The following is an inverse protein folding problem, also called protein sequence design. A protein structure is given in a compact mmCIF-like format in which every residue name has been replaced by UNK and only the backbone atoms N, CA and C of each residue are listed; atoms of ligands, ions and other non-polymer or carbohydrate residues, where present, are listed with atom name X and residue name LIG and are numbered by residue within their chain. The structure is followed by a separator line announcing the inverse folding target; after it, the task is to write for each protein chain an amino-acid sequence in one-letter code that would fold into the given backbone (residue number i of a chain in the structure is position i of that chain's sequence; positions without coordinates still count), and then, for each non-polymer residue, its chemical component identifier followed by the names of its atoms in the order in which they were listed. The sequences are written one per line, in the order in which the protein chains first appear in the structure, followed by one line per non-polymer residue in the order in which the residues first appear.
data_IF_257978307092
#
_entry.id   IF_257978307092
#
_cell.length_a   1.000
_cell.length_b   1.000
_cell.length_c   1.000
_cell.angle_alpha   90.00
_cell.angle_beta   90.00
_cell.angle_gamma   90.00
#
_symmetry.space_group_name_H-M   'P 1'
#
loop_
_entity.id
_entity.type
_entity.pdbx_description
1 polymer ?
#
# COMPACT_ATOMS: atom_id res chain seq x y z
N UNK A 1 21.21 -7.60 -19.26
CA UNK A 1 21.49 -8.24 -18.02
C UNK A 1 20.79 -9.41 -18.70
N UNK A 2 21.71 -10.71 -18.27
CA UNK A 2 21.06 -12.17 -18.26
C UNK A 2 20.71 -13.22 -16.63
N UNK A 3 19.69 -13.53 -16.59
CA UNK A 3 19.49 -13.75 -15.14
C UNK A 3 19.24 -15.65 -15.27
N UNK A 4 20.33 -16.79 -14.57
CA UNK A 4 19.47 -17.82 -14.15
C UNK A 4 18.56 -17.67 -13.51
N UNK A 5 17.61 -18.34 -13.59
CA UNK A 5 16.41 -18.72 -12.12
C UNK A 5 15.88 -19.97 -12.01
N UNK A 6 16.25 -20.07 -10.73
CA UNK A 6 15.66 -21.90 -10.72
C UNK A 6 14.12 -21.93 -10.31
N UNK A 7 13.59 -21.11 -9.85
CA UNK A 7 12.30 -20.61 -9.34
C UNK A 7 11.95 -19.09 -9.12
N UNK A 8 10.60 -19.06 -9.81
CA UNK A 8 10.24 -18.06 -10.52
C UNK A 8 8.55 -17.80 -10.35
N UNK A 9 7.80 -16.85 -9.96
CA UNK A 9 6.41 -16.60 -9.69
C UNK A 9 6.43 -15.36 -10.72
N UNK A 10 5.63 -15.80 -11.97
CA UNK A 10 5.13 -15.36 -13.14
C UNK A 10 3.47 -15.08 -12.92
N UNK A 11 2.68 -14.37 -13.75
CA UNK A 11 1.84 -14.26 -14.25
C UNK A 11 1.13 -15.75 -14.49
N UNK A 12 1.48 -16.56 -15.19
CA UNK A 12 1.13 -17.99 -15.05
C UNK A 12 1.84 -18.98 -14.01
N UNK A 13 1.64 -18.18 -12.87
CA UNK A 13 2.42 -19.16 -11.32
C UNK A 13 3.92 -19.24 -11.56
N UNK A 14 3.97 -20.55 -10.45
CA UNK A 14 5.13 -20.47 -10.01
C UNK A 14 5.84 -21.78 -11.67
N UNK A 15 6.91 -21.09 -11.85
CA UNK A 15 7.95 -22.13 -13.07
C UNK A 15 9.28 -22.11 -12.32
N UNK A 16 9.96 -23.42 -12.87
CA UNK A 16 11.18 -23.52 -12.77
C UNK A 16 12.25 -23.73 -14.03
N UNK A 17 13.50 -22.94 -13.73
CA UNK A 17 14.58 -22.87 -14.53
C UNK A 17 14.31 -22.56 -15.60
N UNK A 18 14.12 -21.17 -15.77
CA UNK A 18 14.22 -19.80 -16.76
C UNK A 18 15.20 -19.09 -16.60
N UNK A 19 15.19 -18.74 -17.86
CA UNK A 19 16.59 -17.43 -18.45
C UNK A 19 15.29 -16.33 -18.43
N UNK A 20 15.96 -15.07 -18.05
CA UNK A 20 15.28 -13.75 -17.62
C UNK A 20 16.50 -12.87 -18.46
N UNK A 21 16.00 -12.20 -19.38
CA UNK A 21 16.89 -11.14 -19.76
C UNK A 21 16.14 -9.86 -19.40
N UNK A 22 16.89 -8.66 -19.24
CA UNK A 22 16.52 -7.61 -18.60
C UNK A 22 17.23 -6.14 -19.78
N UNK A 23 16.58 -5.33 -20.43
CA UNK A 23 17.40 -4.38 -20.89
C UNK A 23 16.30 -3.18 -21.09
N UNK A 24 16.91 -1.43 -20.85
CA UNK A 24 16.64 -0.46 -20.95
C UNK A 24 15.33 -0.44 -19.70
N UNK A 25 15.61 -1.62 -18.53
CA UNK A 25 15.23 -1.45 -16.88
C UNK A 25 13.85 -2.17 -17.08
N UNK A 26 13.23 -2.91 -18.38
CA UNK A 26 12.55 -3.90 -18.49
C UNK A 26 12.26 -5.76 -18.90
N UNK A 27 11.64 -6.09 -18.31
CA UNK A 27 12.32 -7.46 -18.40
C UNK A 27 11.33 -7.89 -20.21
N UNK A 28 12.47 -8.41 -20.80
CA UNK A 28 12.40 -8.49 -22.52
C UNK A 28 12.33 -10.05 -23.13
N UNK A 29 12.77 -10.50 -22.34
CA UNK A 29 12.91 -12.44 -22.24
C UNK A 29 12.20 -13.22 -21.27
N UNK A 30 11.74 -13.65 -21.01
CA UNK A 30 11.05 -14.87 -20.32
C UNK A 30 10.95 -16.33 -20.86
N UNK A 31 11.64 -17.32 -20.67
CA UNK A 31 11.76 -18.22 -21.18
C UNK A 31 12.12 -19.56 -20.22
N UNK A 32 11.50 -21.01 -20.52
CA UNK A 32 12.35 -21.85 -19.67
C UNK A 32 14.09 -22.01 -20.51
N UNK A 33 14.33 -22.24 -19.73
CA UNK A 33 16.20 -22.66 -19.77
C UNK A 33 15.57 -24.00 -21.06
N UNK A 34 17.05 -23.81 -21.42
CA UNK A 34 17.58 -25.13 -23.07
C UNK A 34 18.88 -25.80 -22.23
N UNK A 35 19.38 -26.86 -22.49
CA UNK A 35 20.46 -27.77 -22.63
C UNK A 35 21.35 -26.97 -22.88
N UNK A 36 21.51 -26.25 -24.14
CA UNK A 36 22.54 -25.30 -24.77
C UNK A 36 22.59 -24.13 -24.15
N UNK A 37 21.88 -23.74 -22.98
CA UNK A 37 22.27 -22.37 -22.63
C UNK A 37 23.35 -22.43 -21.83
N UNK A 38 24.22 -21.49 -22.05
CA UNK A 38 25.89 -21.01 -21.15
C UNK A 38 25.08 -20.34 -20.35
N UNK A 39 24.82 -20.77 -19.09
CA UNK A 39 24.52 -19.81 -17.96
C UNK A 39 26.20 -19.29 -17.01
N UNK A 40 27.33 -19.83 -17.64
CA UNK A 40 28.18 -19.46 -16.28
C UNK A 40 28.62 -17.91 -16.24
N UNK A 41 28.26 -17.13 -17.16
CA UNK A 41 28.14 -15.46 -17.27
C UNK A 41 26.85 -14.64 -16.72
N UNK A 42 26.12 -15.85 -16.79
CA UNK A 42 24.48 -14.98 -15.88
C UNK A 42 24.44 -14.86 -14.46
N UNK A 43 23.97 -13.93 -13.87
CA UNK A 43 23.37 -14.05 -12.14
C UNK A 43 22.64 -15.19 -12.28
N UNK A 44 22.73 -15.75 -10.95
CA UNK A 44 22.30 -16.89 -10.67
C UNK A 44 21.36 -16.60 -9.21
N UNK A 45 20.19 -17.16 -9.44
CA UNK A 45 18.93 -16.65 -8.64
C UNK A 45 18.60 -17.51 -8.20
N UNK A 46 17.96 -18.21 -6.77
CA UNK A 46 17.30 -19.06 -6.20
C UNK A 46 15.59 -19.38 -7.12
N UNK A 47 15.42 -17.94 -6.10
CA UNK A 47 13.53 -17.95 -6.04
C UNK A 47 13.74 -16.15 -6.27
N UNK A 48 13.06 -16.47 -7.68
CA UNK A 48 12.72 -15.04 -7.94
C UNK A 48 11.37 -14.13 -8.07
N UNK A 49 10.74 -13.19 -7.27
CA UNK A 49 9.19 -12.75 -6.94
C UNK A 49 9.41 -11.35 -7.31
N UNK A 50 7.77 -11.15 -7.80
CA UNK A 50 8.02 -9.49 -8.23
C UNK A 50 8.24 -8.18 -7.31
N UNK A 51 8.77 -7.49 -7.41
CA UNK A 51 8.74 -6.39 -6.26
C UNK A 51 7.33 -6.33 -5.84
N UNK A 52 7.48 -5.61 -4.42
CA UNK A 52 6.04 -5.33 -3.98
C UNK A 52 5.67 -3.89 -4.26
N UNK A 53 4.27 -3.87 -4.42
CA UNK A 53 3.74 -2.35 -4.85
C UNK A 53 2.87 -2.21 -2.97
N UNK A 54 3.29 -0.87 -2.40
CA UNK A 54 3.10 -0.81 -1.15
C UNK A 54 2.24 0.77 -1.22
N UNK A 55 0.77 0.35 -1.30
CA UNK A 55 -0.05 1.12 -1.66
C UNK A 55 -0.40 2.39 -0.54
N UNK A 56 -0.24 2.13 0.52
CA UNK A 56 -0.85 2.68 1.33
C UNK A 56 0.80 2.74 2.71
N UNK A 57 2.06 4.00 2.78
CA UNK A 57 2.72 4.20 3.91
C UNK A 57 2.82 5.66 3.93
N UNK A 58 3.24 5.59 5.10
CA UNK A 58 3.48 7.22 5.71
C UNK A 58 4.78 7.56 5.87
N UNK A 59 5.80 6.15 6.35
CA UNK A 59 7.23 7.17 6.82
C UNK A 59 8.06 5.18 7.19
N UNK A 60 9.34 5.61 7.32
CA UNK A 60 9.82 4.58 7.87
C UNK A 60 11.59 5.08 8.10
N UNK A 61 12.41 4.71 8.74
CA UNK A 61 13.70 4.57 8.73
C UNK A 61 14.22 6.44 9.72
N UNK A 62 13.00 6.54 10.27
CA UNK A 62 13.26 7.83 11.13
C UNK A 62 12.21 9.00 10.43
N UNK A 63 12.26 8.53 9.11
CA UNK A 63 11.55 10.01 7.96
C UNK A 63 9.68 10.03 7.62
N UNK A 64 9.22 10.65 7.53
CA UNK A 64 7.99 10.33 7.11
C UNK A 64 7.57 11.22 5.61
N UNK A 65 6.78 11.15 4.96
CA UNK A 65 5.86 11.99 3.92
C UNK A 65 5.45 13.48 4.27
N UNK A 66 5.03 13.38 5.44
CA UNK A 66 4.70 15.01 6.05
C UNK A 66 5.75 15.79 6.52
N UNK A 67 6.85 15.32 6.53
CA UNK A 67 8.31 16.12 6.43
C UNK A 67 8.14 17.39 5.31
N UNK A 68 7.61 16.57 3.97
CA UNK A 68 7.82 17.68 3.13
C UNK A 68 8.64 17.62 2.22
N UNK A 69 9.97 17.34 2.26
CA UNK A 69 11.41 17.16 1.90
C UNK A 69 11.22 15.97 1.04
N UNK A 70 12.30 16.42 -0.14
CA UNK A 70 13.06 15.42 -0.58
C UNK A 70 14.01 13.94 -0.31
N UNK A 71 14.43 14.94 0.74
CA UNK A 71 15.47 14.28 1.54
C UNK A 71 14.65 12.77 1.80
N UNK A 72 13.50 13.35 3.16
CA UNK A 72 12.66 12.31 3.68
C UNK A 72 12.08 11.15 2.94
N UNK A 73 11.54 11.73 1.22
CA UNK A 73 11.32 10.61 0.60
C UNK A 73 12.72 9.86 -0.03
N UNK A 74 13.31 10.34 -0.33
CA UNK A 74 14.89 9.70 -0.87
C UNK A 74 14.89 8.76 0.32
N UNK A 75 15.19 9.04 1.52
CA UNK A 75 15.54 7.67 2.46
C UNK A 75 14.20 7.08 2.47
N UNK A 76 13.07 7.09 2.78
CA UNK A 76 11.83 6.63 2.33
C UNK A 76 12.08 5.13 1.64
N UNK A 77 12.67 5.86 0.45
CA UNK A 77 12.18 5.25 -1.14
C UNK A 77 13.26 4.07 -1.13
N UNK A 78 14.80 4.12 -0.41
CA UNK A 78 15.57 4.00 -0.03
C UNK A 78 15.15 2.81 0.90
N UNK A 79 14.49 3.19 1.89
CA UNK A 79 14.67 2.01 3.02
C UNK A 79 12.97 0.80 2.45
N UNK A 80 12.00 1.36 1.78
CA UNK A 80 11.14 0.53 1.35
C UNK A 80 11.95 -0.50 0.40
N UNK A 81 12.77 -0.02 -0.63
CA UNK A 81 13.50 -0.80 -1.67
C UNK A 81 13.85 -2.28 -0.37
N UNK A 82 14.78 -1.40 0.54
CA UNK A 82 15.58 -2.62 1.22
C UNK A 82 14.78 -4.25 2.04
N UNK A 83 13.36 -3.49 1.70
CA UNK A 83 12.20 -4.62 2.47
C UNK A 83 11.13 -4.64 1.39
N UNK A 84 12.02 -5.16 0.13
CA UNK A 84 11.24 -5.79 -0.90
C UNK A 84 10.27 -5.10 -1.64
N UNK A 85 10.07 -3.43 -1.50
CA UNK A 85 9.51 -2.44 -2.10
C UNK A 85 9.43 -1.79 -3.22
N UNK A 86 9.11 -2.34 -4.47
CA UNK A 86 9.71 -1.62 -5.62
C UNK A 86 9.02 -0.38 -6.07
N UNK A 87 7.63 -0.46 -5.57
CA UNK A 87 6.94 0.87 -5.82
C UNK A 87 6.06 1.20 -4.85
N UNK A 88 5.64 2.23 -4.29
CA UNK A 88 4.67 2.78 -3.46
C UNK A 88 4.02 3.97 -3.86
N UNK A 89 2.96 4.42 -2.72
CA UNK A 89 2.23 5.91 -2.66
C UNK A 89 2.88 6.16 -1.80
N UNK A 90 3.10 8.11 -1.82
CA UNK A 90 3.75 8.75 -0.68
C UNK A 90 2.24 8.68 0.23
N UNK A 91 1.75 8.39 1.55
CA UNK A 91 0.62 8.52 2.13
C UNK A 91 0.71 9.90 2.58
N UNK A 92 -0.42 11.17 2.71
CA UNK A 92 -0.31 12.10 4.20
C UNK A 92 -0.84 11.49 5.42
N UNK A 93 -1.03 12.15 6.40
CA UNK A 93 -1.94 11.96 7.46
C UNK A 93 -2.58 13.56 8.09
N UNK A 94 -3.79 13.60 8.31
CA UNK A 94 -4.64 14.25 9.12
C UNK A 94 -3.39 15.21 9.81
N UNK A 95 -3.59 16.70 8.93
CA UNK A 95 -2.53 18.26 9.21
C UNK A 95 -3.30 19.27 8.82
N UNK A 96 -2.86 20.07 9.25
CA UNK A 96 -3.50 21.55 8.89
C UNK A 96 -2.72 21.64 7.64
N UNK A 97 -4.16 21.84 6.52
CA UNK A 97 -4.02 22.13 4.88
C UNK A 97 -2.68 22.53 4.07
N UNK A 98 -1.86 23.33 4.49
CA UNK A 98 -0.77 23.96 4.23
C UNK A 98 0.53 22.81 4.51
N UNK A 99 0.73 21.95 5.47
CA UNK A 99 1.36 20.92 5.56
C UNK A 99 1.23 19.99 4.46
N UNK A 100 -0.10 19.34 4.19
CA UNK A 100 -0.85 18.15 3.36
C UNK A 100 0.24 18.91 2.03
N UNK A 101 -0.49 20.25 1.53
CA UNK A 101 0.00 20.65 0.50
C UNK A 101 1.50 20.47 0.09
N UNK A 102 2.60 20.86 1.02
CA UNK A 102 3.81 21.12 0.80
C UNK A 102 4.15 19.24 1.00
N UNK A 103 3.18 18.40 1.30
CA UNK A 103 3.66 17.14 1.21
C UNK A 103 3.25 16.58 -0.10
N UNK A 104 2.23 17.27 -0.53
CA UNK A 104 1.56 16.66 -2.40
C UNK A 104 2.63 17.35 -3.31
N UNK A 105 2.98 18.91 -2.78
CA UNK A 105 3.85 19.50 -3.54
C UNK A 105 5.13 18.89 -4.05
N UNK A 106 6.42 18.03 -2.86
CA UNK A 106 7.09 17.39 -2.54
C UNK A 106 7.15 16.16 -3.20
N UNK A 107 6.08 15.52 -2.75
CA UNK A 107 5.92 14.08 -3.79
C UNK A 107 6.26 14.41 -5.45
N UNK A 108 5.37 15.44 -5.57
CA UNK A 108 5.05 15.38 -7.75
C UNK A 108 6.42 16.23 -7.80
N UNK A 109 7.30 17.25 -7.20
CA UNK A 109 8.74 17.21 -7.04
C UNK A 109 9.97 15.93 -7.32
N UNK A 110 9.55 15.25 -6.24
CA UNK A 110 10.35 13.83 -6.52
C UNK A 110 9.96 12.99 -7.48
N UNK A 111 8.91 13.01 -7.53
CA UNK A 111 9.02 12.48 -8.98
C UNK A 111 9.19 12.27 -10.13
N UNK A 112 9.63 13.94 -10.50
CA UNK A 112 9.90 14.69 -12.12
C UNK A 112 11.32 14.34 -11.42
N UNK A 113 12.44 14.71 -10.01
CA UNK A 113 13.80 14.51 -10.10
C UNK A 113 14.20 13.49 -9.89
N UNK A 114 13.22 12.05 -9.60
CA UNK A 114 13.53 10.74 -9.48
C UNK A 114 13.86 10.34 -8.54
N UNK A 115 13.96 9.56 -7.80
CA UNK A 115 14.60 8.89 -6.36
C UNK A 115 15.22 7.79 -6.43
N UNK A 116 16.43 7.30 -5.48
CA UNK A 116 16.79 6.28 -5.66
C UNK A 116 16.04 5.31 -4.79
N UNK A 117 16.45 3.96 -5.36
CA UNK A 117 15.21 3.12 -4.53
C UNK A 117 13.73 2.78 -4.96
N UNK A 118 12.37 3.03 -4.40
CA UNK A 118 11.33 2.10 -4.81
C UNK A 118 10.71 3.09 -5.18
N UNK A 119 10.10 3.20 -6.76
CA UNK A 119 8.97 4.04 -7.05
C UNK A 119 8.22 4.29 -6.35
N UNK A 120 8.44 5.92 -6.59
CA UNK A 120 6.84 6.92 -5.98
C UNK A 120 5.88 6.65 -7.37
N UNK A 121 5.03 5.99 -7.01
CA UNK A 121 3.70 6.03 -7.75
C UNK A 121 2.85 7.72 -8.00
N UNK A 122 3.07 7.96 -7.12
CA UNK A 122 2.13 9.51 -6.49
C UNK A 122 2.00 9.44 -5.38
N UNK A 123 0.69 10.51 -4.56
CA UNK A 123 0.35 10.59 -3.13
C UNK A 123 -0.86 9.70 -3.23
N UNK A 124 -0.89 9.85 -1.88
CA UNK A 124 -2.22 9.01 -1.35
C UNK A 124 -2.70 9.96 -0.20
N UNK A 125 -4.01 10.51 -0.46
CA UNK A 125 -4.34 11.18 0.54
C UNK A 125 -5.52 10.91 1.67
N UNK A 126 -4.42 10.51 2.80
CA UNK A 126 -5.74 9.83 3.90
C UNK A 126 -5.61 10.90 4.72
N UNK A 127 -6.71 11.57 5.12
CA UNK A 127 -7.42 12.70 6.03
C UNK A 127 -6.85 13.87 5.08
N UNK A 128 -7.72 15.11 5.50
CA UNK A 128 -8.44 15.03 6.89
C UNK A 128 -10.25 15.29 6.67
N UNK A 129 -10.59 14.42 5.94
CA UNK A 129 -12.49 14.24 5.55
C UNK A 129 -12.56 13.35 6.05
N UNK A 130 -12.31 13.00 7.38
CA UNK A 130 -12.80 11.88 8.56
C UNK A 130 -14.37 12.09 9.41
N UNK A 131 -14.69 11.20 10.20
CA UNK A 131 -15.42 11.55 11.46
C UNK A 131 -15.19 11.20 13.08
N UNK A 132 -15.43 11.65 14.03
CA UNK A 132 -14.31 11.54 14.84
C UNK A 132 -14.52 10.31 15.77
N UNK A 133 -15.50 9.53 15.83
CA UNK A 133 -15.82 8.26 16.59
C UNK A 133 -14.84 7.48 16.06
N UNK A 134 -14.24 7.26 14.97
CA UNK A 134 -13.14 6.53 14.46
C UNK A 134 -12.14 6.48 13.81
N UNK A 135 -11.73 7.90 14.81
CA UNK A 135 -10.57 8.74 14.20
C UNK A 135 -8.76 8.20 14.62
N UNK A 136 -8.93 7.34 15.26
CA UNK A 136 -7.98 6.63 15.35
C UNK A 136 -6.89 7.73 16.01
N UNK A 137 -5.35 7.57 15.47
CA UNK A 137 -4.01 8.58 15.89
C UNK A 137 -4.40 9.72 15.15
N UNK A 138 -5.70 10.16 14.21
CA UNK A 138 -6.01 11.44 13.69
C UNK A 138 -6.44 12.52 14.81
N UNK A 139 -5.85 13.68 14.74
CA UNK A 139 -6.77 14.50 15.40
C UNK A 139 -7.90 15.39 14.63
N UNK A 140 -9.13 15.38 15.54
CA UNK A 140 -10.57 15.24 14.84
C UNK A 140 -10.45 16.93 14.96
N UNK A 141 -9.54 17.39 15.71
CA UNK A 141 -9.78 19.12 15.64
C UNK A 141 -9.31 19.26 14.37
N UNK A 142 -9.00 18.83 13.07
CA UNK A 142 -8.36 19.34 11.85
C UNK A 142 -9.01 18.84 10.85
N UNK A 143 -10.14 17.92 10.97
CA UNK A 143 -11.34 17.28 10.45
C UNK A 143 -11.97 18.57 9.56
N UNK A 144 -11.92 18.31 8.27
CA UNK A 144 -12.62 19.18 7.33
C UNK A 144 -13.68 18.29 6.77
N UNK A 145 -14.97 19.23 6.12
CA UNK A 145 -16.07 18.71 5.30
C UNK A 145 -15.41 18.98 4.09
N UNK A 146 -16.17 18.03 3.37
CA UNK A 146 -16.05 17.47 1.79
C UNK A 146 -16.54 18.83 1.07
N UNK A 147 -15.48 19.59 0.57
CA UNK A 147 -15.68 20.15 -0.59
C UNK A 147 -14.89 19.99 -1.86
N UNK A 148 -15.48 20.23 -3.45
CA UNK A 148 -15.01 19.87 -4.40
C UNK A 148 -13.91 20.89 -4.71
N UNK A 149 -13.98 22.29 -4.49
CA UNK A 149 -13.02 23.34 -4.94
C UNK A 149 -12.08 23.02 -3.91
N UNK A 150 -12.02 22.49 -2.70
CA UNK A 150 -10.39 22.35 -1.86
C UNK A 150 -9.99 20.91 -2.39
N UNK A 151 -10.80 19.85 -3.10
CA UNK A 151 -10.32 18.38 -3.50
C UNK A 151 -9.42 18.97 -4.63
N UNK A 152 -10.12 19.82 -5.52
CA UNK A 152 -9.64 20.15 -6.88
C UNK A 152 -7.93 20.76 -6.92
N UNK A 153 -8.65 22.01 -5.48
CA UNK A 153 -7.10 22.47 -5.23
C UNK A 153 -6.23 21.73 -4.58
N UNK A 154 -6.55 20.61 -4.24
CA UNK A 154 -5.11 19.20 -3.56
C UNK A 154 -4.58 18.64 -4.79
N UNK A 155 -5.75 18.20 -5.75
CA UNK A 155 -5.39 17.59 -7.16
C UNK A 155 -4.59 19.05 -7.59
N UNK A 156 -4.65 20.15 -7.99
CA UNK A 156 -3.88 21.09 -8.84
C UNK A 156 -2.49 20.63 -7.86
N UNK A 157 -2.39 21.05 -7.11
CA UNK A 157 -0.86 21.48 -6.16
C UNK A 157 0.22 20.54 -6.61
N UNK A 158 -0.62 18.87 -6.30
CA UNK A 158 0.42 18.10 -6.48
C UNK A 158 0.70 17.38 -7.90
N UNK A 159 0.12 18.68 -9.07
CA UNK A 159 0.87 18.49 -10.29
C UNK A 159 0.00 16.98 -10.75
N UNK A 160 -1.11 16.68 -10.58
CA UNK A 160 -1.65 15.09 -11.35
C UNK A 160 -1.00 13.69 -10.46
N UNK A 161 -0.47 13.92 -9.74
CA UNK A 161 0.31 12.93 -8.97
C UNK A 161 -0.30 12.50 -7.61
N UNK A 162 -1.28 13.09 -7.67
CA UNK A 162 -2.52 12.27 -6.27
C UNK A 162 -3.46 10.98 -6.92
N UNK A 163 -3.27 10.24 -6.49
CA UNK A 163 -3.63 8.85 -7.01
C UNK A 163 -4.89 7.97 -5.77
N UNK A 164 -4.74 8.30 -5.07
CA UNK A 164 -5.90 7.67 -3.86
C UNK A 164 -6.39 9.27 -2.85
N UNK A 165 -7.26 8.85 -2.44
CA UNK A 165 -8.18 10.17 -1.52
C UNK A 165 -8.80 9.13 -0.56
N UNK A 166 -8.22 9.06 0.60
CA UNK A 166 -9.34 8.58 2.01
C UNK A 166 -10.10 8.93 2.21
N UNK A 167 -11.94 8.52 2.57
CA UNK A 167 -12.57 9.88 3.14
C UNK A 167 -14.07 8.52 4.19
N UNK A 168 -14.30 9.16 4.78
CA UNK A 168 -15.57 9.02 5.74
C UNK A 168 -16.51 9.23 5.20
N UNK A 169 -18.03 8.05 4.55
CA UNK A 169 -18.71 8.38 3.61
C UNK A 169 -20.14 8.29 4.17
N UNK A 170 -19.80 8.92 5.47
CA UNK A 170 -20.93 9.16 6.25
C UNK A 170 -20.80 10.71 6.41
N UNK A 171 -19.93 11.62 5.74
CA UNK A 171 -19.74 12.85 5.35
C UNK A 171 -20.77 13.42 4.73
N UNK A 172 -21.14 14.92 4.63
CA UNK A 172 -22.05 15.66 3.80
C UNK A 172 -21.59 15.64 3.03
N UNK A 173 -22.06 15.46 1.44
CA UNK A 173 -21.80 15.21 0.42
C UNK A 173 -20.76 14.36 0.03
N UNK A 174 -20.59 13.06 0.69
CA UNK A 174 -19.99 12.08 -0.02
C UNK A 174 -19.82 11.70 -1.31
N UNK A 175 -20.85 11.08 -1.77
CA UNK A 175 -21.44 10.68 -2.88
C UNK A 175 -20.79 11.41 -3.87
N UNK A 176 -21.40 12.85 -3.89
CA UNK A 176 -20.89 14.09 -4.65
C UNK A 176 -19.46 13.92 -4.88
N UNK A 177 -18.97 14.38 -3.82
CA UNK A 177 -17.16 14.08 -3.81
C UNK A 177 -16.85 12.78 -4.34
N UNK A 178 -17.19 11.65 -4.04
CA UNK A 178 -16.63 10.75 -4.90
C UNK A 178 -17.20 10.83 -6.13
N UNK A 179 -17.91 10.90 -6.37
CA UNK A 179 -18.23 10.90 -8.30
C UNK A 179 -17.15 12.02 -9.05
N UNK A 180 -17.03 12.97 -8.25
CA UNK A 180 -15.86 14.42 -8.60
C UNK A 180 -14.58 13.82 -8.43
N UNK A 181 -14.11 13.14 -7.70
CA UNK A 181 -12.66 12.38 -7.55
C UNK A 181 -12.52 11.51 -8.71
N UNK A 182 -13.31 10.36 -8.81
CA UNK A 182 -13.56 9.36 -9.82
C UNK A 182 -13.80 9.86 -11.08
N UNK A 183 -14.15 11.25 -11.66
CA UNK A 183 -14.58 11.61 -12.73
C UNK A 183 -12.85 12.08 -13.12
N UNK A 184 -11.80 12.52 -12.41
CA UNK A 184 -10.41 12.73 -12.70
C UNK A 184 -9.59 11.50 -12.60
N UNK A 185 -10.32 10.47 -12.09
CA UNK A 185 -9.15 9.02 -12.26
C UNK A 185 -8.58 8.98 -10.96
N UNK A 186 -8.99 9.22 -9.84
CA UNK A 186 -8.63 8.72 -8.25
C UNK A 186 -9.28 7.64 -7.76
N UNK A 187 -8.49 7.16 -7.29
CA UNK A 187 -9.03 5.86 -6.11
C UNK A 187 -9.79 6.65 -4.86
N UNK A 188 -11.07 6.37 -4.60
CA UNK A 188 -11.67 6.92 -3.24
C UNK A 188 -11.24 5.58 -2.62
N UNK A 189 -11.04 5.80 -1.15
CA UNK A 189 -11.06 4.50 -0.07
C UNK A 189 -12.04 4.94 0.92
N UNK A 190 -12.67 3.92 1.72
CA UNK A 190 -13.44 4.65 2.53
C UNK A 190 -12.58 4.38 3.87
N UNK A 191 -12.46 5.23 5.17
CA UNK A 191 -11.71 5.16 5.90
C UNK A 191 -12.07 6.03 7.53
N UNK A 192 -11.39 5.75 8.19
CA UNK A 192 -11.94 6.38 9.69
C UNK A 192 -13.12 6.74 9.91
N UNK A 193 -14.29 5.85 9.43
CA UNK A 193 -15.56 6.14 9.57
C UNK A 193 -16.43 5.01 10.69
N UNK A 194 -17.55 5.74 11.21
CA UNK A 194 -18.60 5.07 11.80
C UNK A 194 -20.24 5.14 10.85
N UNK A 195 -19.61 4.43 9.45
CA UNK A 195 -20.90 4.84 8.67
C UNK A 195 -21.38 3.22 8.96
N UNK A 196 -23.00 3.42 8.56
CA UNK A 196 -23.89 2.60 8.29
C UNK A 196 -23.36 1.37 7.25
N UNK A 197 -23.25 0.37 7.36
CA UNK A 197 -23.78 -0.66 5.63
C UNK A 197 -24.27 0.21 4.37
N UNK A 198 -25.74 0.48 4.65
CA UNK A 198 -26.18 1.28 4.04
C UNK A 198 -25.25 2.57 3.05
N UNK A 199 -24.84 3.27 4.09
CA UNK A 199 -24.09 4.63 3.70
C UNK A 199 -22.88 4.45 2.72
N UNK A 200 -22.01 3.05 3.35
CA UNK A 200 -20.71 2.48 2.43
C UNK A 200 -21.02 2.12 1.10
N UNK A 201 -22.28 1.56 1.08
CA UNK A 201 -22.63 0.85 -0.07
C UNK A 201 -23.19 1.89 -0.92
N UNK A 202 -23.61 3.15 -0.52
CA UNK A 202 -24.20 4.19 -1.16
C UNK A 202 -22.59 5.01 -1.85
N UNK A 203 -21.51 4.63 -1.25
CA UNK A 203 -20.62 5.46 -1.53
C UNK A 203 -19.54 4.34 -2.88
N UNK A 204 -20.25 3.45 -2.24
CA UNK A 204 -19.85 2.36 -3.46
C UNK A 204 -20.50 2.32 -5.15
N UNK A 205 -21.79 2.62 -4.60
CA UNK A 205 -22.70 2.96 -5.96
C UNK A 205 -22.45 4.35 -6.62
N UNK A 206 -21.37 5.28 -5.66
CA UNK A 206 -21.24 6.43 -5.97
C UNK A 206 -19.62 6.21 -7.00
N UNK A 207 -19.02 5.00 -6.81
CA UNK A 207 -17.95 4.33 -7.42
C UNK A 207 -16.40 5.07 -6.43
N UNK A 208 -16.74 4.79 -4.91
CA UNK A 208 -15.63 4.29 -4.23
C UNK A 208 -14.92 2.95 -4.62
N UNK A 209 -13.75 3.22 -3.98
CA UNK A 209 -12.77 1.70 -4.44
C UNK A 209 -12.80 0.65 -4.13
N UNK A 210 -12.66 1.38 -2.68
CA UNK A 210 -12.32 -0.07 -1.29
C UNK A 210 -12.69 0.64 0.08
N UNK A 211 -12.12 -0.03 0.82
CA UNK A 211 -12.06 0.50 2.27
C UNK A 211 -10.40 0.23 2.65
N UNK A 212 -10.10 1.04 3.67
CA UNK A 212 -8.98 1.15 4.31
C UNK A 212 -8.27 0.38 5.14
N UNK A 213 -7.35 0.07 5.64
CA UNK A 213 -6.80 -1.26 6.52
C UNK A 213 -7.97 -1.62 7.15
N UNK A 214 -8.48 -2.95 6.57
CA UNK A 214 -10.17 -3.34 7.12
C UNK A 214 -9.92 -3.54 8.63
N UNK A 215 -11.42 -3.65 9.31
CA UNK A 215 -11.08 -3.30 10.48
C UNK A 215 -10.75 -2.45 11.68
N UNK A 216 -9.77 -1.71 11.02
CA UNK A 216 -9.20 -0.29 11.86
C UNK A 216 -9.79 1.16 11.47
N UNK A 217 -10.01 2.09 12.46
CA UNK A 217 -10.52 2.74 12.34
C UNK A 217 -11.83 3.31 11.18
N UNK A 218 -12.65 1.51 11.91
CA UNK A 218 -14.27 1.85 10.81
C UNK A 218 -15.24 1.08 11.43
N UNK A 219 -16.30 1.47 11.41
CA UNK A 219 -17.87 0.49 12.20
C UNK A 219 -17.32 -1.12 11.97
N UNK A 220 -17.38 -1.54 12.50
CA UNK A 220 -16.92 -3.36 12.29
C UNK A 220 -18.13 -4.14 12.22
N UNK A 221 -18.00 -5.48 11.50
CA UNK A 221 -19.12 -6.66 11.05
C UNK A 221 -19.65 -7.08 11.91
N UNK A 222 -21.29 -7.04 12.79
CA UNK A 222 -22.28 -7.54 13.33
C UNK A 222 -23.68 -8.13 12.86
N UNK A 223 -23.77 -9.15 12.94
CA UNK A 223 -24.69 -9.72 12.14
C UNK A 223 -26.21 -9.20 11.76
N UNK A 224 -26.32 -8.25 12.43
CA UNK A 224 -27.61 -7.39 12.22
C UNK A 224 -27.14 -6.28 11.65
N UNK A 225 -26.08 -5.46 11.91
CA UNK A 225 -25.64 -4.25 11.90
C UNK A 225 -24.36 -4.33 10.88
N UNK A 226 -24.21 -4.57 9.25
CA UNK A 226 -22.95 -5.33 9.35
C UNK A 226 -21.45 -4.47 8.66
N UNK A 227 -22.07 -3.01 9.29
CA UNK A 227 -21.15 -1.60 9.18
C UNK A 227 -20.51 -1.81 7.96
N UNK A 228 -19.52 -0.71 7.75
CA UNK A 228 -18.52 -0.54 7.21
C UNK A 228 -17.55 -2.20 6.49
N UNK A 229 -16.76 -2.99 7.57
CA UNK A 229 -16.55 -3.73 7.15
C UNK A 229 -17.29 -5.27 6.61
N UNK A 230 -18.78 -5.39 7.08
CA UNK A 230 -19.65 -6.01 6.08
C UNK A 230 -20.04 -5.50 4.79
N UNK A 231 -19.78 -4.56 4.86
CA UNK A 231 -19.85 -3.83 3.36
C UNK A 231 -18.51 -4.23 2.25
N UNK A 232 -17.63 -3.89 2.75
CA UNK A 232 -16.75 -4.22 1.94
C UNK A 232 -16.74 -5.42 1.19
N UNK A 233 -16.76 -6.40 2.30
CA UNK A 233 -16.31 -7.78 2.42
C UNK A 233 -17.28 -8.36 1.42
N UNK A 234 -18.36 -7.90 1.47
CA UNK A 234 -19.32 -8.35 1.18
C UNK A 234 -19.72 -8.01 -0.75
N UNK A 235 -19.28 -6.92 -0.54
CA UNK A 235 -19.47 -5.71 -1.84
C UNK A 235 -17.84 -6.22 -2.84
N UNK A 236 -18.70 -6.98 -4.05
CA UNK A 236 -17.47 -7.73 -5.24
C UNK A 236 -16.58 -6.90 -5.98
N UNK A 237 -16.79 -5.09 -5.47
CA UNK A 237 -16.07 -4.18 -6.49
C UNK A 237 -15.24 -3.56 -5.25
N UNK A 238 -14.90 -3.77 -3.88
CA UNK A 238 -14.09 -3.24 -2.95
C UNK A 238 -13.28 -3.84 -2.71
N UNK A 239 -11.81 -2.92 -3.21
CA UNK A 239 -10.56 -3.71 -2.68
C UNK A 239 -10.61 -3.53 -1.18
N UNK A 240 -10.06 -4.31 -0.49
CA UNK A 240 -10.00 -4.56 0.73
C UNK A 240 -8.67 -4.07 1.22
N UNK A 241 -8.01 -2.93 2.07
CA UNK A 241 -6.31 -2.69 2.38
C UNK A 241 -6.73 -3.54 3.74
N UNK A 242 -5.28 -4.24 4.03
CA UNK A 242 -5.30 -5.09 5.22
C UNK A 242 -3.84 -4.72 5.69
N UNK A 243 -3.60 -4.57 6.91
CA UNK A 243 -2.68 -4.62 7.79
C UNK A 243 -1.99 -6.54 8.40
N UNK A 244 -1.19 -6.66 7.60
CA UNK A 244 -0.82 -7.97 8.14
C UNK A 244 0.14 -8.56 9.41
N UNK A 245 0.11 -8.11 10.29
CA UNK A 245 1.13 -7.94 11.52
C UNK A 245 1.24 -8.83 12.88
N UNK A 246 -0.07 -9.12 12.58
CA UNK A 246 -0.73 -10.02 14.25
C UNK A 246 -1.52 -9.22 14.62
N UNK A 247 -0.93 -8.22 14.64
CA UNK A 247 -1.62 -6.85 16.10
C UNK A 247 -2.47 -5.93 15.73
N UNK A 248 -2.43 -5.50 14.71
CA UNK A 248 -3.64 -4.72 13.64
C UNK A 248 -4.77 -5.85 13.64
N UNK A 249 -5.09 -6.83 13.41
CA UNK A 249 -5.81 -7.49 12.85
C UNK A 249 -5.31 -9.07 13.26
N UNK A 250 -5.94 -9.82 14.02
CA UNK A 250 -5.97 -10.94 14.63
C UNK A 250 -6.01 -11.83 13.46
N UNK A 251 -5.02 -13.13 13.12
CA UNK A 251 -4.92 -13.95 11.64
C UNK A 251 -6.38 -15.07 11.70
N UNK A 252 -7.08 -14.78 12.68
CA UNK A 252 -8.41 -15.72 12.48
C UNK A 252 -9.57 -14.46 11.67
N UNK A 253 -9.64 -12.86 11.79
CA UNK A 253 -9.73 -12.32 11.30
C UNK A 253 -8.86 -12.35 9.49
N UNK A 254 -8.01 -12.49 9.46
CA UNK A 254 -7.43 -12.05 8.30
C UNK A 254 -7.97 -13.05 7.12
N UNK A 255 -7.76 -14.25 7.91
CA UNK A 255 -8.63 -15.38 6.93
C UNK A 255 -9.27 -15.20 6.28
N UNK A 256 -10.80 -14.70 7.50
CA UNK A 256 -12.05 -14.22 7.13
C UNK A 256 -12.17 -13.57 5.80
N UNK A 257 -11.17 -12.12 6.12
CA UNK A 257 -11.20 -11.19 4.80
C UNK A 257 -10.42 -12.03 3.79
N UNK A 258 -9.47 -12.60 3.83
CA UNK A 258 -8.96 -13.09 2.43
C UNK A 258 -10.08 -13.79 2.46
N UNK A 259 -11.07 -14.85 2.64
CA UNK A 259 -11.84 -15.64 2.16
C UNK A 259 -12.62 -14.78 0.93
N UNK A 260 -13.15 -13.68 1.77
CA UNK A 260 -14.30 -12.85 0.76
C UNK A 260 -13.61 -11.69 -0.11
N UNK A 261 -12.69 -11.15 0.42
CA UNK A 261 -11.66 -10.22 -0.76
C UNK A 261 -11.57 -11.25 -1.89
N UNK A 262 -10.68 -12.45 -1.86
CA UNK A 262 -9.93 -13.23 -2.80
C UNK A 262 -9.30 -12.07 -3.65
N UNK A 263 -8.97 -11.78 -4.56
CA UNK A 263 -8.22 -10.82 -6.02
C UNK A 263 -8.15 -9.45 -5.45
N UNK A 264 -9.68 -8.62 -4.56
CA UNK A 264 -9.67 -7.30 -4.09
C UNK A 264 -8.92 -7.52 -3.05
N UNK A 265 -7.79 -8.15 -1.93
CA UNK A 265 -7.31 -7.91 -0.77
C UNK A 265 -6.40 -7.62 -1.89
N UNK A 266 -5.60 -5.94 -0.41
CA UNK A 266 -4.59 -5.41 -0.57
C UNK A 266 -3.57 -5.26 0.60
N UNK A 267 -3.02 -6.25 0.23
CA UNK A 267 -1.41 -5.96 1.67
C UNK A 267 -0.87 -4.63 1.36
N UNK A 268 -1.10 -3.68 2.48
CA UNK A 268 -0.73 -2.47 3.03
C UNK A 268 0.46 -2.49 4.40
N UNK A 269 1.33 -1.83 4.31
CA UNK A 269 2.46 -1.54 5.53
C UNK A 269 1.30 -1.09 6.70
N UNK A 270 0.98 0.25 6.42
CA UNK A 270 0.32 1.59 7.13
C UNK A 270 2.04 1.93 7.95
N UNK A 271 3.18 2.02 7.48
CA UNK A 271 4.19 1.77 8.30
C UNK A 271 4.39 3.35 7.79
N UNK A 272 4.80 3.52 9.34
CA UNK A 272 5.06 5.10 10.25
C UNK A 272 6.69 4.98 10.10
N UNK A 273 7.23 6.45 10.77
CA UNK A 273 8.71 6.89 10.76
C UNK A 273 9.37 5.81 11.64
N UNK A 274 8.68 4.83 12.81
CA UNK A 274 9.45 4.00 13.80
C UNK A 274 9.60 2.95 13.06
N UNK A 275 9.25 2.55 11.84
CA UNK A 275 9.74 1.70 10.93
C UNK A 275 10.78 1.35 10.87
N UNK A 276 11.83 0.27 11.37
CA UNK A 276 13.37 0.23 11.35
C UNK A 276 14.28 1.10 11.86
N UNK A 277 13.24 1.40 13.49
CA UNK A 277 14.15 2.42 14.32
C UNK A 277 14.13 1.55 15.41
N UNK A 278 14.58 1.91 16.99
CA UNK A 278 14.47 1.57 17.80
C UNK A 278 12.92 1.63 19.05
N UNK A 279 12.88 1.15 19.39
CA UNK A 279 12.01 1.02 20.82
C UNK A 279 12.16 2.70 21.23
N UNK A 280 11.14 3.33 21.24
CA UNK A 280 11.11 5.23 21.57
C UNK A 280 9.88 5.65 20.83
N UNK A 281 10.15 7.03 21.65
CA UNK A 281 9.18 8.58 20.99
C UNK A 281 8.56 8.53 20.00
N UNK A 282 7.92 8.81 18.85
CA UNK A 282 7.65 9.66 17.40
C UNK A 282 6.65 9.96 17.36
N UNK A 283 6.27 10.81 16.37
CA UNK A 283 5.58 11.21 15.87
C UNK A 283 4.44 10.97 14.86
N UNK A 284 3.38 11.24 14.44
CA UNK A 284 2.43 10.89 13.61
C UNK A 284 1.58 11.67 13.50
N UNK A 285 1.38 12.37 12.15
CA UNK A 285 0.49 13.88 11.99
C UNK A 285 0.55 14.92 13.31
N UNK A 286 1.72 14.80 13.53
CA UNK A 286 1.86 15.89 15.24
C UNK A 286 1.75 15.26 15.88
N UNK A 287 1.02 14.23 16.14
CA UNK A 287 0.49 13.21 17.61
C UNK A 287 1.72 12.77 18.07
N UNK A 288 2.40 12.69 19.27
CA UNK A 288 3.16 11.88 20.02
C UNK A 288 2.77 10.46 20.37
N UNK A 289 3.46 9.40 19.87
CA UNK A 289 3.29 8.15 19.66
C UNK A 289 4.64 7.41 20.51
N UNK A 290 4.43 6.12 21.10
CA UNK A 290 5.26 5.40 21.76
C UNK A 290 5.39 3.72 20.98
N UNK A 291 6.89 3.82 20.42
CA UNK A 291 6.95 2.41 19.73
C UNK A 291 7.38 1.60 21.04
N UNK A 292 6.80 0.28 21.52
CA UNK A 292 7.74 -0.73 22.08
C UNK A 292 7.26 -2.43 21.34
N UNK A 293 8.20 -2.78 21.52
CA UNK A 293 8.25 -4.16 20.67
C UNK A 293 7.88 -4.31 19.21
N UNK A 294 8.10 -3.15 18.40
CA UNK A 294 7.74 -3.01 17.36
C UNK A 294 6.26 -2.37 17.20
N UNK A 295 5.11 -2.13 18.22
CA UNK A 295 3.68 -1.63 17.95
C UNK A 295 3.84 -0.47 18.77
N UNK A 296 3.38 0.41 17.65
CA UNK A 296 2.96 1.66 18.07
C UNK A 296 1.52 2.28 18.33
N UNK A 297 1.65 2.90 19.28
CA UNK A 297 0.45 3.22 20.06
C UNK A 297 0.25 4.78 20.57
N UNK A 298 -0.82 5.50 20.65
CA UNK A 298 -1.05 6.94 20.70
C UNK A 298 -1.11 6.61 22.28
N UNK A 299 -1.04 7.65 22.97
CA UNK A 299 -1.64 7.95 24.51
C UNK A 299 -2.80 7.47 25.38
N UNK A 300 -3.66 7.41 24.42
CA UNK A 300 -4.98 6.65 24.75
C UNK A 300 -4.63 5.15 24.38
N UNK A 301 -3.72 4.73 23.56
CA UNK A 301 -3.53 3.15 23.79
C UNK A 301 -4.01 2.85 22.64
N UNK A 302 -4.80 3.36 22.00
CA UNK A 302 -5.12 3.28 20.19
C UNK A 302 -3.63 2.82 19.57
N UNK A 303 -3.84 2.03 18.64
CA UNK A 303 -2.72 1.87 17.61
C UNK A 303 -2.31 2.85 16.63
N UNK A 304 -1.23 3.55 15.71
CA UNK A 304 -0.96 4.41 15.33
C UNK A 304 0.08 4.51 14.01
N UNK A 305 -0.81 4.12 12.91
CA UNK A 305 0.40 3.52 11.83
C UNK A 305 0.72 1.69 12.45
N UNK A 306 1.78 1.38 11.77
CA UNK A 306 2.76 0.22 12.38
C UNK A 306 3.74 0.34 11.94
N UNK A 307 4.90 -0.48 12.43
CA UNK A 307 6.30 -1.29 11.69
C UNK A 307 6.42 -2.16 11.02
N UNK A 308 5.26 -2.57 10.23
CA UNK A 308 5.75 -3.58 9.35
C UNK A 308 6.53 -3.57 7.72
N UNK A 309 7.63 -4.39 7.97
CA UNK A 309 7.89 -4.45 5.97
C UNK A 309 7.06 -5.15 5.52
N UNK A 310 6.32 -4.78 4.14
CA UNK A 310 5.33 -5.19 3.56
C UNK A 310 5.74 -6.72 3.15
N UNK A 311 7.09 -6.60 3.16
CA UNK A 311 6.84 -8.63 2.31
C UNK A 311 7.10 -9.38 3.90
N UNK A 312 7.31 -8.70 5.32
CA UNK A 312 7.22 -9.55 6.12
C UNK A 312 5.56 -9.67 6.43
N UNK A 313 4.77 -8.63 6.44
CA UNK A 313 3.10 -9.04 5.97
C UNK A 313 2.63 -10.04 5.00
N UNK A 314 3.37 -10.22 3.99
CA UNK A 314 3.47 -11.30 3.02
C UNK A 314 3.07 -12.37 4.08
N UNK A 315 4.82 -13.04 4.46
CA UNK A 315 5.01 -14.28 5.11
C UNK A 315 3.99 -14.48 6.30
N UNK A 316 3.78 -13.10 6.92
CA UNK A 316 2.16 -13.40 8.09
C UNK A 316 1.09 -13.55 7.11
N UNK A 317 0.48 -13.29 6.72
CA UNK A 317 -0.16 -13.45 5.83
C UNK A 317 -0.69 -15.33 5.57
N UNK A 318 0.26 -15.92 4.60
CA UNK A 318 0.85 -17.36 4.32
C UNK A 318 1.00 -18.28 5.74
N UNK A 319 1.86 -17.70 6.53
CA UNK A 319 1.98 -18.39 7.63
C UNK A 319 0.72 -18.69 8.87
N UNK A 320 0.47 -17.63 9.23
CA UNK A 320 -0.19 -17.19 10.25
C UNK A 320 -1.96 -17.46 9.73
N UNK A 321 -2.21 -16.94 8.55
CA UNK A 321 -3.95 -16.81 8.05
C UNK A 321 -3.84 -18.40 6.83
N UNK A 322 -2.48 -18.97 6.73
CA UNK A 322 -2.54 -20.19 5.97
C UNK A 322 -2.92 -19.50 4.35
N UNK A 323 -2.71 -18.58 4.27
CA UNK A 323 -2.92 -18.25 2.48
C UNK A 323 -1.77 -18.54 1.68
N UNK A 324 -2.19 -19.04 0.72
CA UNK A 324 -1.13 -19.64 -0.40
C UNK A 324 -0.22 -18.19 -0.70
N UNK A 325 0.99 -19.27 -0.71
CA UNK A 325 2.14 -18.06 -0.60
C UNK A 325 1.94 -17.20 -1.96
N UNK A 326 1.49 -17.88 -3.22
CA UNK A 326 1.57 -16.93 -4.25
C UNK A 326 0.14 -15.48 -4.12
N UNK A 327 -0.73 -16.34 -3.28
CA UNK A 327 -1.92 -15.17 -3.62
C UNK A 327 -1.48 -13.87 -2.26
N UNK A 328 -0.20 -14.89 -1.38
CA UNK A 328 0.10 -13.70 -0.57
C UNK A 328 1.18 -12.72 -1.31
N UNK A 329 1.73 -13.19 -1.71
CA UNK A 329 2.60 -11.93 -2.93
C UNK A 329 2.02 -10.90 -3.84
N UNK A 330 0.83 -11.83 -4.50
CA UNK A 330 -0.23 -11.05 -5.07
C UNK A 330 -0.80 -10.08 -4.69
N UNK A 331 -1.51 -9.99 -3.27
CA UNK A 331 -2.09 -8.77 -2.36
C UNK A 331 -0.88 -7.82 -2.46
N UNK A 332 0.52 -8.18 -2.19
CA UNK A 332 1.21 -7.03 -2.27
C UNK A 332 1.70 -6.77 -3.44
N UNK A 333 1.46 -7.11 -4.32
CA UNK A 333 2.34 -6.76 -5.80
C UNK A 333 1.23 -6.17 -7.23
N UNK A 334 0.56 -7.17 -7.19
CA UNK A 334 -0.06 -7.60 -8.49
C UNK A 334 -1.42 -6.64 -8.05
N UNK A 335 -2.32 -7.09 -7.15
CA UNK A 335 -3.35 -6.58 -6.51
C UNK A 335 -3.65 -4.94 -6.16
N UNK A 336 -2.53 -4.67 -5.74
CA UNK A 336 -2.49 -3.00 -5.74
C UNK A 336 -1.98 -2.57 -6.55
N UNK A 337 -1.19 -2.82 -8.10
CA UNK A 337 -1.10 -2.97 -9.19
C UNK A 337 -2.10 -2.50 -9.96
N UNK A 338 -3.13 -3.28 -10.10
CA UNK A 338 -4.67 -3.44 -10.04
C UNK A 338 -5.36 -2.46 -9.78
N UNK A 339 -5.43 -2.31 -8.38
CA UNK A 339 -6.04 -0.39 -8.01
C UNK A 339 -5.59 0.83 -8.21
N UNK A 340 -4.02 0.60 -8.57
CA UNK A 340 -3.43 1.59 -8.87
C UNK A 340 -3.79 2.42 -10.71
N UNK A 341 -4.29 0.75 -11.05
CA UNK A 341 -4.04 1.29 -12.59
C UNK A 341 -2.93 1.18 -13.36
N UNK A 342 -1.65 0.29 -12.66
CA UNK A 342 -0.69 0.42 -13.39
C UNK A 342 0.23 -1.38 -13.30
N UNK A 343 -0.26 -1.85 -13.28
CA UNK A 343 -0.28 -3.53 -13.56
C UNK A 343 0.42 -3.52 -15.17
N UNK A 344 0.16 -2.50 -15.97
CA UNK A 344 0.90 -2.88 -17.42
C UNK A 344 2.77 -2.70 -17.35
N UNK A 345 2.91 -2.13 -15.79
CA UNK A 345 4.12 -1.79 -15.57
C UNK A 345 4.41 -2.09 -14.34
N UNK A 346 3.99 -2.49 -13.52
CA UNK A 346 3.84 -3.34 -12.10
C UNK A 346 3.78 -4.33 -11.44
N UNK A 347 4.02 -4.90 -10.51
CA UNK A 347 2.93 -5.83 -9.82
C UNK A 347 3.73 -7.54 -10.31
N UNK A 348 3.84 -7.82 -11.42
CA UNK A 348 4.32 -9.18 -11.91
C UNK A 348 5.75 -9.05 -12.10
N UNK A 349 6.22 -10.35 -12.68
CA UNK A 349 6.82 -10.73 -13.64
C UNK A 349 6.81 -10.80 -15.14
N UNK A 350 6.57 -10.05 -16.29
CA UNK A 350 6.08 -10.50 -17.52
C UNK A 350 6.88 -9.45 -18.42
N UNK A 351 6.88 -10.25 -19.41
CA UNK A 351 7.72 -9.47 -20.67
C UNK A 351 6.89 -7.94 -20.87
N UNK A 352 7.76 -6.67 -21.16
CA UNK A 352 7.60 -5.27 -21.31
C UNK A 352 7.09 -4.56 -19.82
N UNK A 353 7.09 -5.06 -18.80
CA UNK A 353 7.01 -4.88 -17.51
C UNK A 353 8.44 -4.02 -17.03
N UNK A 354 8.18 -3.37 -16.33
CA UNK A 354 9.66 -2.95 -15.53
C UNK A 354 10.23 -4.16 -14.81
N UNK A 355 11.40 -3.65 -14.34
CA UNK A 355 12.14 -5.68 -14.14
C UNK A 355 12.39 -5.25 -12.69
N UNK A 356 11.54 -4.97 -12.05
CA UNK A 356 11.67 -4.86 -10.61
C UNK A 356 11.36 -5.91 -9.85
N UNK A 357 12.15 -6.78 -9.09
CA UNK A 357 12.58 -8.09 -8.52
C UNK A 357 12.76 -8.13 -7.24
N UNK A 358 12.51 -9.26 -6.41
CA UNK A 358 12.59 -9.71 -5.51
C UNK A 358 13.83 -11.44 -5.54
N UNK A 359 14.99 -11.31 -5.13
CA UNK A 359 15.44 -12.35 -4.63
C UNK A 359 15.56 -12.69 -3.45
N UNK A 360 14.87 -14.06 -3.32
CA UNK A 360 14.98 -14.68 -2.35
C UNK A 360 15.85 -15.76 -2.39
N UNK A 361 15.63 -16.58 -1.19
CA UNK A 361 16.57 -17.79 -0.75
C UNK A 361 14.97 -19.09 -1.00
N UNK A 362 15.17 -20.10 -0.81
CA UNK A 362 14.51 -21.25 -0.88
C UNK A 362 13.07 -21.50 1.00
N UNK A 363 13.77 -20.51 1.63
CA UNK A 363 12.46 -20.03 2.63
C UNK A 363 12.17 -19.13 2.74
N UNK A 364 12.34 -18.38 1.51
CA UNK A 364 11.14 -17.06 0.95
C UNK A 364 12.24 -15.76 2.16
N UNK A 365 13.19 -16.04 2.32
CA UNK A 365 13.80 -15.03 3.08
C UNK A 365 14.23 -13.94 1.51
N UNK A 366 13.91 -12.74 2.32
CA UNK A 366 15.18 -11.29 1.37
C UNK A 366 16.22 -11.87 1.42
N UNK A 367 17.32 -11.72 0.02
CA UNK A 367 18.35 -11.47 -0.10
C UNK A 367 18.66 -10.08 -0.79
N UNK A 368 18.04 -10.01 -1.90
CA UNK A 368 18.53 -8.68 -2.50
C UNK A 368 16.90 -7.95 -2.92
N UNK A 369 16.74 -6.95 -3.40
CA UNK A 369 15.77 -5.96 -4.64
C UNK A 369 16.45 -5.40 -5.18
N UNK A 370 15.55 -5.67 -6.40
CA UNK A 370 15.83 -5.26 -7.90
C UNK A 370 15.23 -4.21 -8.16
N UNK A 371 15.25 -2.89 -7.84
CA UNK A 371 14.10 -1.53 -8.38
C UNK A 371 14.86 -0.65 -9.92
N UNK A 372 14.52 -1.04 -11.02
CA UNK A 372 15.76 -0.25 -11.95
C UNK A 372 14.79 1.27 -12.39
#
# INVERSE_FOLDING_TARGET
MKINVKQILTEQGWQQDYIISIEDECFTQIRPKQPEDDISTMMQVEVMLPALVDSHVHGGAGVDVMDGTLESLTQLSQHLASQGVGAFLATTVTDQLPHIERALINVAEAMVQGVPGATILGSYLEGPYFTERHKGAHDASLFRELDTQELDHLIAVSRDTLKAVALAPEKKNACHAIRHLKQRGLNVMLAHTNASYAQANSAFEAGADGIVHCYNGMSGLHHREPGVVGAGLSDSRAYIELIADGHHVHPAAMKICVSCAAERLVLISDAMRATGQPDGEYFLGGNAVRMQSGIVTTQEGGLAGSTLALFQGVKNLSTMAGVELKHAIESASLFPARLLGVEDKYGSIAVGKKANFLCVNPAIELKETWVT
#
